data_IF_357078996067
#
_entry.id   IF_357078996067
#
_cell.length_a   1.000
_cell.length_b   1.000
_cell.length_c   1.000
_cell.angle_alpha   90.00
_cell.angle_beta   90.00
_cell.angle_gamma   90.00
#
_symmetry.space_group_name_H-M   'P 1'
#
loop_
_entity.id
_entity.type
_entity.pdbx_description
1 polymer ?
#
# COMPACT_ATOMS: atom_id res chain seq x y z
N UNK A 1 -2.69 -4.73 -0.24
CA UNK A 1 -1.90 -3.87 -1.22
C UNK A 1 -2.42 -4.08 -2.21
N UNK A 2 -2.57 -5.35 -3.07
CA UNK A 2 -3.13 -5.50 -4.14
C UNK A 2 -4.61 -4.93 -4.57
N UNK A 3 -5.64 -4.84 -3.47
CA UNK A 3 -7.37 -4.10 -3.72
C UNK A 3 -6.83 -2.86 -3.47
N UNK A 4 -5.61 -2.41 -2.66
CA UNK A 4 -5.47 -0.86 -2.69
C UNK A 4 -5.16 -0.30 -3.79
N UNK A 5 -3.63 -0.85 -4.19
CA UNK A 5 -3.14 0.04 -5.61
C UNK A 5 -3.62 0.15 -6.30
N UNK A 6 -4.55 -1.26 -6.90
CA UNK A 6 -5.13 -1.20 -8.30
C UNK A 6 -6.15 -0.98 -8.60
N UNK A 7 -7.20 -1.23 -7.04
CA UNK A 7 -8.50 -0.72 -7.51
C UNK A 7 -8.98 0.89 -6.78
N UNK A 8 -8.27 0.71 -5.57
CA UNK A 8 -9.35 2.36 -5.18
C UNK A 8 -8.15 3.36 -5.16
N UNK A 9 -6.91 3.36 -4.79
CA UNK A 9 -5.92 4.09 -4.95
C UNK A 9 -5.78 4.60 -6.37
N UNK A 10 -5.80 3.48 -7.49
CA UNK A 10 -5.44 4.02 -8.96
C UNK A 10 -6.55 4.22 -9.78
N UNK A 11 -8.09 3.95 -9.26
CA UNK A 11 -9.28 4.71 -9.81
C UNK A 11 -9.64 6.10 -9.40
N UNK A 12 -9.06 6.51 -7.74
CA UNK A 12 -10.11 8.17 -7.58
C UNK A 12 -8.01 8.64 -7.54
N UNK A 13 -7.12 8.19 -7.50
CA UNK A 13 -6.23 8.99 -7.49
C UNK A 13 -5.40 9.52 -8.69
N UNK A 14 -5.38 8.31 -9.40
CA UNK A 14 -4.82 8.28 -11.08
C UNK A 14 -5.21 8.25 -12.19
N UNK A 15 -6.79 7.91 -12.15
CA UNK A 15 -7.61 7.77 -12.92
C UNK A 15 -8.83 9.02 -13.12
N UNK A 16 -9.37 9.44 -11.74
CA UNK A 16 -10.09 10.58 -11.62
C UNK A 16 -8.97 11.62 -11.15
N UNK A 17 -8.09 11.25 -10.31
CA UNK A 17 -6.93 12.71 -10.12
C UNK A 17 -5.94 12.86 -11.06
N UNK A 18 -5.64 12.32 -12.16
CA UNK A 18 -4.70 12.51 -12.81
C UNK A 18 -2.92 12.63 -12.57
N UNK A 19 -3.12 11.88 -11.27
CA UNK A 19 -1.57 11.72 -10.71
C UNK A 19 -1.17 10.80 -11.68
N UNK A 20 -0.10 10.09 -12.15
CA UNK A 20 1.17 9.69 -12.93
C UNK A 20 0.75 8.51 -12.24
N UNK A 21 1.02 8.09 -11.67
CA UNK A 21 1.10 6.87 -9.97
C UNK A 21 0.70 6.81 -8.91
N UNK A 22 0.27 6.09 -8.72
CA UNK A 22 -0.24 5.75 -6.59
C UNK A 22 0.47 4.41 -6.78
N UNK A 23 0.47 4.07 -5.43
CA UNK A 23 0.49 2.81 -4.69
C UNK A 23 0.40 2.75 -2.83
N UNK A 24 0.47 1.44 -2.59
CA UNK A 24 0.54 0.83 -1.39
C UNK A 24 1.69 0.26 -0.41
N UNK A 25 2.37 0.45 -0.09
CA UNK A 25 3.13 -0.72 0.72
C UNK A 25 3.06 -1.26 1.94
N UNK A 26 3.00 -2.12 2.39
CA UNK A 26 3.12 -2.97 3.54
C UNK A 26 4.40 -3.56 3.65
N UNK A 27 5.27 -3.91 4.48
CA UNK A 27 6.23 -4.37 4.86
C UNK A 27 5.84 -5.39 5.86
N UNK A 28 6.82 -6.50 6.14
CA UNK A 28 6.97 -7.20 7.22
C UNK A 28 7.70 -7.06 8.60
N UNK A 29 8.65 -5.63 8.76
CA UNK A 29 9.46 -5.10 9.26
C UNK A 29 8.15 -3.79 10.48
N UNK A 30 6.81 -3.95 9.55
CA UNK A 30 5.94 -2.77 9.92
C UNK A 30 5.57 -1.81 9.59
N UNK A 31 6.66 -1.39 8.50
CA UNK A 31 5.92 0.01 7.85
C UNK A 31 5.16 -0.22 6.58
N UNK A 32 4.18 0.82 6.79
CA UNK A 32 2.90 1.09 5.64
C UNK A 32 3.07 2.34 5.42
N UNK A 33 3.34 2.90 4.18
CA UNK A 33 2.35 3.79 3.38
C UNK A 33 1.66 3.87 2.34
N UNK A 34 1.00 5.11 1.68
CA UNK A 34 0.43 5.64 0.78
C UNK A 34 1.52 6.74 0.25
N UNK A 35 1.49 6.39 -1.23
CA UNK A 35 2.39 7.35 -2.16
C UNK A 35 1.48 7.80 -3.40
N UNK A 36 1.45 8.75 -3.63
CA UNK A 36 1.33 9.42 -5.15
C UNK A 36 2.58 9.96 -5.49
N UNK A 37 2.84 10.13 -7.21
CA UNK A 37 3.75 10.47 -7.77
C UNK A 37 3.24 11.16 -9.13
N UNK A 38 3.80 12.43 -9.33
CA UNK A 38 3.60 13.60 -10.27
C UNK A 38 1.75 13.94 -10.13
N UNK A 39 1.42 14.10 -8.64
CA UNK A 39 -0.36 14.05 -8.54
C UNK A 39 0.00 16.03 -9.00
N UNK A 40 -1.39 16.26 -9.19
CA UNK A 40 -1.33 17.41 -9.34
C UNK A 40 -2.48 18.14 -8.07
N UNK A 41 -2.76 17.03 -7.47
CA UNK A 41 -4.07 17.78 -6.49
C UNK A 41 -4.01 17.07 -4.86
N UNK A 42 -2.73 18.15 -4.10
CA UNK A 42 -2.15 17.63 -2.92
C UNK A 42 -3.38 17.58 -2.29
N UNK A 43 -4.30 18.12 -1.65
CA UNK A 43 -5.39 18.06 -0.50
C UNK A 43 -6.54 16.70 -1.17
N UNK A 44 -6.85 16.49 -2.41
CA UNK A 44 -7.62 15.97 -2.75
C UNK A 44 -7.34 14.48 -2.38
N UNK A 45 -6.03 14.45 -2.78
CA UNK A 45 -4.98 13.01 -2.17
C UNK A 45 -5.34 12.64 -0.96
N UNK A 46 -5.24 13.41 -0.33
CA UNK A 46 -4.96 13.22 1.46
C UNK A 46 -6.30 12.68 1.63
N UNK A 47 -7.60 13.39 0.97
CA UNK A 47 -8.73 13.24 1.21
C UNK A 47 -9.29 11.38 0.78
N UNK A 48 -8.58 11.14 -0.43
CA UNK A 48 -8.66 9.35 -0.75
C UNK A 48 -7.87 9.02 0.25
N UNK A 49 -7.01 9.16 0.68
CA UNK A 49 -6.02 8.20 1.53
C UNK A 49 -6.59 8.25 2.84
N UNK A 50 -7.55 8.90 3.49
CA UNK A 50 -8.09 9.10 4.66
C UNK A 50 -9.62 8.13 4.14
N UNK A 51 -10.07 8.20 2.92
CA UNK A 51 -10.77 7.53 2.30
C UNK A 51 -10.84 5.77 2.56
N UNK A 52 -9.78 5.71 2.91
CA UNK A 52 -8.93 3.93 2.41
C UNK A 52 -9.84 3.05 3.80
N UNK A 53 -9.89 3.69 4.75
CA UNK A 53 -10.40 2.79 5.78
C UNK A 53 -11.82 3.02 5.61
N UNK A 54 -12.82 3.10 5.26
CA UNK A 54 -14.09 3.12 4.87
C UNK A 54 -14.29 2.18 3.46
N UNK A 55 -13.08 2.46 3.10
CA UNK A 55 -12.88 1.61 1.18
C UNK A 55 -13.33 0.09 2.28
N UNK A 56 -12.02 0.03 2.98
CA UNK A 56 -11.51 -1.20 3.42
C UNK A 56 -12.64 -1.94 4.28
N UNK A 57 -13.72 -1.19 5.25
CA UNK A 57 -14.39 -1.48 6.26
C UNK A 57 -15.83 -2.24 4.89
N UNK A 58 -16.35 -1.47 4.36
CA UNK A 58 -16.99 -1.54 3.27
C UNK A 58 -16.65 -2.93 2.44
N UNK A 59 -15.50 -3.48 1.82
CA UNK A 59 -14.84 -4.23 0.81
C UNK A 59 -15.42 -5.09 0.59
N UNK A 60 -16.33 -5.20 -0.61
CA UNK A 60 -17.23 -6.50 -1.31
C UNK A 60 -17.38 -6.64 -2.83
N UNK A 61 -16.56 -7.62 -2.98
CA UNK A 61 -16.30 -8.10 -4.54
C UNK A 61 -16.49 -9.71 -4.40
N UNK A 62 -16.69 -9.91 -5.76
CA UNK A 62 -17.48 -11.25 -5.82
C UNK A 62 -16.34 -11.97 -5.94
N UNK A 63 -16.36 -13.67 -5.63
CA UNK A 63 -15.37 -14.82 -5.29
C UNK A 63 -14.29 -14.91 -6.78
N UNK A 64 -14.74 -14.24 -7.87
CA UNK A 64 -13.94 -14.50 -9.12
C UNK A 64 -12.98 -13.27 -8.89
N UNK A 65 -13.38 -11.82 -8.03
CA UNK A 65 -12.51 -10.95 -8.29
C UNK A 65 -11.95 -10.77 -7.11
N UNK A 66 -12.32 -11.72 -6.19
CA UNK A 66 -11.24 -12.52 -4.49
C UNK A 66 -10.25 -13.13 -5.12
N UNK A 67 -10.60 -14.29 -6.23
CA UNK A 67 -9.32 -15.22 -6.75
C UNK A 67 -8.71 -14.46 -7.22
N UNK A 68 -8.83 -13.82 -7.90
CA UNK A 68 -7.81 -12.88 -8.83
C UNK A 68 -6.71 -12.16 -8.01
N UNK A 69 -7.48 -11.07 -6.61
CA UNK A 69 -6.30 -10.74 -5.89
C UNK A 69 -5.67 -11.93 -4.92
N UNK A 70 -5.89 -13.15 -5.09
CA UNK A 70 -5.16 -14.10 -3.84
C UNK A 70 -3.83 -14.66 -5.57
N UNK A 71 -4.85 -14.72 -6.50
CA UNK A 71 -3.76 -15.12 -7.22
C UNK A 71 -2.54 -14.54 -7.96
N UNK A 72 -3.27 -12.87 -8.08
CA UNK A 72 -2.00 -11.55 -8.02
C UNK A 72 -1.14 -12.00 -7.10
N UNK A 73 -1.52 -12.07 -5.56
CA UNK A 73 -0.96 -12.10 -4.78
C UNK A 73 0.07 -12.90 -4.82
N UNK A 74 -0.30 -14.42 -4.69
CA UNK A 74 0.34 -15.51 -5.05
C UNK A 74 1.63 -15.72 -6.44
N UNK A 75 1.12 -15.26 -7.23
CA UNK A 75 2.34 -14.95 -8.38
C UNK A 75 3.51 -13.90 -8.22
N UNK A 76 3.19 -12.61 -7.42
CA UNK A 76 3.92 -11.85 -6.77
C UNK A 76 4.78 -12.36 -5.40
N UNK A 77 4.89 -13.21 -4.96
CA UNK A 77 5.32 -14.11 -4.09
C UNK A 77 6.31 -15.26 -4.86
N UNK A 78 5.77 -16.23 -5.86
CA UNK A 78 6.26 -17.50 -6.60
C UNK A 78 7.33 -16.75 -7.73
N UNK A 79 7.76 -15.50 -7.59
CA UNK A 79 8.39 -14.95 -8.82
C UNK A 79 9.63 -15.92 -9.17
N UNK A 80 9.75 -16.52 -10.41
CA UNK A 80 11.34 -16.90 -10.73
C UNK A 80 12.10 -15.69 -10.57
N UNK A 81 13.16 -16.41 -9.74
CA UNK A 81 14.97 -15.94 -9.58
C UNK A 81 15.63 -16.20 -10.09
N UNK A 82 16.84 -15.49 -10.50
CA UNK A 82 17.97 -16.02 -10.79
C UNK A 82 18.69 -16.41 -9.86
N UNK A 83 19.96 -17.10 -10.10
CA UNK A 83 20.69 -17.79 -8.75
C UNK A 83 21.33 -16.51 -7.45
N UNK A 84 21.74 -15.46 -8.15
CA UNK A 84 22.00 -14.48 -7.48
C UNK A 84 20.93 -13.61 -6.31
N UNK A 85 19.63 -13.62 -7.64
CA UNK A 85 18.58 -13.46 -6.54
C UNK A 85 18.13 -13.46 -5.53
N UNK A 86 17.97 -15.15 -5.57
CA UNK A 86 17.82 -16.19 -4.32
C UNK A 86 18.78 -16.28 -3.17
N UNK A 87 20.28 -15.92 -3.33
CA UNK A 87 21.11 -15.58 -2.89
C UNK A 87 20.60 -14.55 -1.46
N UNK A 88 20.54 -13.50 -2.56
CA UNK A 88 20.78 -12.43 -2.15
C UNK A 88 18.82 -12.07 -1.11
N UNK A 89 18.05 -13.05 -1.32
CA UNK A 89 16.79 -13.51 -0.49
C UNK A 89 17.14 -14.31 0.50
N UNK A 90 17.75 -15.39 0.30
CA UNK A 90 18.30 -16.02 1.57
C UNK A 90 18.96 -15.13 2.54
N UNK A 91 20.11 -14.52 2.14
CA UNK A 91 20.45 -13.90 3.19
C UNK A 91 19.36 -12.48 3.82
N UNK A 92 18.90 -11.71 2.96
CA UNK A 92 18.01 -10.61 3.67
C UNK A 92 16.85 -11.56 4.35
N UNK A 93 16.56 -12.47 4.05
CA UNK A 93 15.32 -13.86 5.29
C UNK A 93 16.26 -14.04 6.85
N UNK A 94 17.34 -14.31 6.63
CA UNK A 94 18.43 -14.87 7.70
C UNK A 94 18.86 -13.85 8.57
N UNK A 95 18.85 -12.63 7.59
CA UNK A 95 19.51 -11.24 8.64
C UNK A 95 18.24 -11.03 9.35
N UNK A 96 16.88 -11.31 8.76
CA UNK A 96 15.25 -10.61 9.09
C UNK A 96 14.61 -11.60 10.07
N UNK A 97 15.79 -12.61 10.34
CA UNK A 97 14.85 -14.06 11.22
C UNK A 97 13.54 -14.78 10.83
N UNK A 98 13.57 -14.27 9.57
CA UNK A 98 12.47 -15.03 8.83
C UNK A 98 12.45 -16.38 8.45
N UNK A 99 12.20 -17.72 9.01
CA UNK A 99 12.11 -18.84 8.98
C UNK A 99 11.31 -19.56 7.90
N UNK A 100 11.77 -20.63 7.63
CA UNK A 100 10.85 -21.10 5.80
C UNK A 100 9.49 -21.23 6.63
N UNK A 101 9.03 -21.69 7.93
CA UNK A 101 7.96 -21.78 8.47
C UNK A 101 7.03 -20.56 8.70
N UNK A 102 7.73 -19.70 8.76
CA UNK A 102 6.77 -18.08 8.39
C UNK A 102 6.26 -18.00 6.86
N UNK A 103 7.34 -18.24 6.10
CA UNK A 103 6.86 -17.86 4.72
C UNK A 103 5.75 -18.98 4.59
N UNK A 104 6.09 -20.19 4.79
CA UNK A 104 4.86 -21.14 4.67
C UNK A 104 3.10 -20.59 4.89
N UNK A 105 3.95 -20.16 6.13
CA UNK A 105 2.28 -19.75 6.70
C UNK A 105 2.05 -18.50 5.95
N UNK A 106 2.88 -17.42 5.88
CA UNK A 106 2.25 -16.45 4.90
C UNK A 106 1.68 -16.92 3.78
N UNK A 107 1.95 -17.92 3.13
CA UNK A 107 1.89 -18.40 1.62
C UNK A 107 0.27 -19.21 2.06
N UNK A 108 -0.01 -20.06 3.40
CA UNK A 108 -1.68 -20.31 3.41
C UNK A 108 -2.36 -19.18 3.79
N UNK A 109 -2.14 -18.13 4.79
CA UNK A 109 -2.82 -17.69 5.00
C UNK A 109 -3.10 -16.55 3.38
N UNK A 110 -2.67 -16.16 2.50
CA UNK A 110 -2.84 -15.46 1.74
C UNK A 110 -3.90 -16.57 0.33
N UNK A 111 -3.76 -17.76 0.22
CA UNK A 111 -4.50 -18.75 -0.25
C UNK A 111 -5.68 -18.72 0.45
N UNK A 112 -5.85 -18.82 1.55
CA UNK A 112 -7.03 -18.99 2.43
C UNK A 112 -7.88 -17.60 2.47
N UNK A 113 -7.20 -16.57 2.45
CA UNK A 113 -7.61 -14.91 2.54
C UNK A 113 -9.27 -14.75 2.19
N UNK A 114 -10.13 -14.12 2.94
CA UNK A 114 -11.31 -13.93 2.55
C UNK A 114 -11.67 -12.16 2.82
N UNK A 115 -12.69 -12.04 2.50
CA UNK A 115 -13.55 -11.04 2.26
C UNK A 115 -13.24 -10.21 3.71
N UNK A 116 -13.60 -10.90 5.02
CA UNK A 116 -13.45 -10.81 6.65
C UNK A 116 -11.94 -10.23 6.65
N UNK A 117 -10.93 -11.01 6.57
CA UNK A 117 -9.91 -10.43 6.71
C UNK A 117 -9.37 -9.14 5.69
N UNK A 118 -9.51 -8.87 4.42
CA UNK A 118 -9.23 -7.72 3.91
C UNK A 118 -9.81 -6.60 4.63
N UNK A 119 -11.78 -6.96 5.14
CA UNK A 119 -11.74 -5.91 6.26
C UNK A 119 -11.31 -5.39 7.42
N UNK A 120 -10.80 -6.68 8.38
CA UNK A 120 -9.90 -6.62 9.37
C UNK A 120 -8.95 -5.55 9.59
N UNK A 121 -8.09 -5.51 8.49
CA UNK A 121 -6.96 -4.69 7.76
C UNK A 121 -7.35 -3.53 8.07
N UNK A 122 -9.05 -2.77 8.39
CA UNK A 122 -9.05 -1.40 8.07
C UNK A 122 -8.43 -0.30 9.01
N UNK A 123 -8.61 -1.30 10.54
CA UNK A 123 -7.74 -0.69 11.66
C UNK A 123 -6.33 -0.60 11.58
N UNK A 124 -5.62 -1.98 10.87
CA UNK A 124 -4.10 -1.44 10.88
C UNK A 124 -4.15 0.27 9.88
N UNK A 125 -4.62 0.10 9.49
CA UNK A 125 -4.28 1.62 8.30
C UNK A 125 -5.02 2.41 8.63
N UNK A 126 -6.24 2.40 9.72
CA UNK A 126 -6.52 3.61 10.45
C UNK A 126 -5.53 4.22 11.54
N UNK A 127 -4.88 2.75 12.08
CA UNK A 127 -4.01 3.51 13.14
C UNK A 127 -2.62 3.90 12.48
N UNK A 128 -2.22 3.52 11.28
CA UNK A 128 -1.49 3.87 10.35
C UNK A 128 -1.62 5.72 10.03
N UNK A 129 -2.97 5.92 9.54
CA UNK A 129 -3.28 7.27 9.03
C UNK A 129 -3.19 8.06 10.57
N UNK A 130 -3.99 7.55 11.49
CA UNK A 130 -3.88 8.30 12.88
C UNK A 130 -2.20 9.22 13.46
N UNK A 131 -1.24 8.62 12.91
CA UNK A 131 -0.05 8.69 13.30
C UNK A 131 0.61 10.26 12.72
N UNK A 132 -0.79 10.70 11.62
CA UNK A 132 -0.23 12.20 10.83
C UNK A 132 1.14 12.22 10.14
N UNK A 133 1.97 11.50 9.65
CA UNK A 133 3.32 11.39 8.98
C UNK A 133 2.84 11.66 7.61
N UNK A 134 2.99 13.05 7.34
CA UNK A 134 3.15 13.46 6.26
C UNK A 134 4.16 13.91 5.54
N UNK A 135 4.53 13.54 4.85
CA UNK A 135 5.50 14.16 3.74
C UNK A 135 5.43 14.70 2.01
N UNK A 136 5.61 15.91 1.72
CA UNK A 136 5.42 16.03 0.00
C UNK A 136 6.95 16.80 -0.60
N UNK A 137 7.26 16.16 -1.60
CA UNK A 137 7.90 16.84 -2.24
C UNK A 137 7.34 17.65 -3.25
N UNK A 138 7.54 19.02 -3.83
CA UNK A 138 6.39 19.30 -4.85
C UNK A 138 6.89 20.50 -5.10
N UNK A 139 6.05 21.50 -5.74
CA UNK A 139 6.06 22.96 -5.98
C UNK A 139 5.90 23.46 -5.29
N UNK A 140 6.87 24.68 -4.75
CA UNK A 140 6.80 25.80 -3.74
C UNK A 140 5.42 26.46 -3.83
N UNK A 141 4.75 27.28 -4.72
CA UNK A 141 3.37 27.46 -5.16
C UNK A 141 2.46 26.45 -4.21
N UNK A 142 2.59 25.00 -4.85
CA UNK A 142 1.63 23.92 -4.25
C UNK A 142 1.40 23.61 -3.05
N UNK A 143 2.63 23.69 -2.12
CA UNK A 143 3.16 23.54 -0.65
C UNK A 143 2.26 24.48 -0.54
N UNK A 144 2.93 26.24 -0.74
CA UNK A 144 2.77 27.52 0.14
C UNK A 144 0.67 27.41 0.19
N UNK A 145 0.20 26.85 -0.91
CA UNK A 145 -1.24 26.73 -0.99
C UNK A 145 -1.78 25.78 0.03
N UNK A 146 -1.12 25.26 0.75
CA UNK A 146 -1.75 24.09 1.51
C UNK A 146 -0.85 24.07 2.87
N UNK A 147 0.13 25.16 2.92
CA UNK A 147 1.16 25.34 4.28
C UNK A 147 0.23 24.99 5.71
N UNK A 148 -0.92 25.23 5.79
CA UNK A 148 -1.59 24.35 7.00
C UNK A 148 -1.37 23.01 6.67
N UNK A 149 -1.54 22.12 5.93
CA UNK A 149 -1.15 20.84 6.02
C UNK A 149 0.02 20.30 6.99
N UNK A 150 1.19 21.30 7.12
CA UNK A 150 2.62 20.63 7.31
C UNK A 150 3.25 21.53 8.79
N UNK A 151 3.88 20.99 9.70
CA UNK A 151 4.12 21.74 10.56
C UNK A 151 5.73 22.04 10.43
N UNK A 152 6.34 21.75 9.30
CA UNK A 152 7.80 22.40 8.79
C UNK A 152 7.32 22.42 6.85
N UNK A 153 7.93 23.35 6.31
CA UNK A 153 8.38 23.52 5.22
C UNK A 153 9.87 24.04 4.80
N UNK A 154 10.72 23.37 3.75
CA UNK A 154 11.74 23.79 3.62
C UNK A 154 12.19 24.05 2.13
N UNK A 155 12.54 24.56 1.55
CA UNK A 155 13.17 24.87 0.13
C UNK A 155 14.36 24.18 -0.15
N UNK A 156 14.63 23.83 -1.10
CA UNK A 156 16.38 23.85 -1.57
C UNK A 156 16.95 24.13 -2.42
#
# INVERSE_FOLDING_TARGET
>A
KATLSYDYLWQNIRVKGGAYGCMSNFNRIGEGYLVSYRDPHLKRTMDVYEGVVDYLKSFTVSDRDMNKYIIGTISNLDQPMTPASRGDRSMNLYMNHVSADMIRQERAQVLDATQEDIRALAGVVEAMLAADQICVIGSEEKIEENRDMFDSVTSF
#
